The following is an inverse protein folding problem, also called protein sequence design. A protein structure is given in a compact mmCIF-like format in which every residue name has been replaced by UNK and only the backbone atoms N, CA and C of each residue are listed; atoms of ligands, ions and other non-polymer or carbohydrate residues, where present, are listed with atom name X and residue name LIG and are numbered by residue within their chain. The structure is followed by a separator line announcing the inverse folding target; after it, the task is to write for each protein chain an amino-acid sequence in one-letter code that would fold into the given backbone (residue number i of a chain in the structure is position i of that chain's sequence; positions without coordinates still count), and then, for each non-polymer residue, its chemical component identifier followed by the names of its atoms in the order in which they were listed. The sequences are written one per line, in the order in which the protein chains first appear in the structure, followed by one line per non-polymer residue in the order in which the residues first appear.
data_IF_300935597766
#
_entry.id   IF_300935597766
#
_cell.length_a   1.000
_cell.length_b   1.000
_cell.length_c   1.000
_cell.angle_alpha   90.00
_cell.angle_beta   90.00
_cell.angle_gamma   90.00
#
_symmetry.space_group_name_H-M   'P 1'
#
loop_
_entity.id
_entity.type
_entity.pdbx_description
1 polymer ?
#
# COMPACT_ATOMS: atom_id res chain seq x y z
N UNK A 1 44.51 1.42 -35.84
CA UNK A 1 43.56 1.16 -34.37
C UNK A 1 42.58 2.16 -34.13
N UNK A 2 41.69 2.65 -33.87
CA UNK A 2 40.42 1.65 -33.85
C UNK A 2 39.43 2.10 -34.04
N UNK A 3 38.37 2.02 -34.40
CA UNK A 3 36.70 2.83 -34.69
C UNK A 3 35.79 1.85 -33.39
N UNK A 4 34.98 2.50 -32.80
CA UNK A 4 34.50 2.15 -31.55
C UNK A 4 34.76 2.84 -30.49
N UNK A 5 33.82 3.15 -29.47
CA UNK A 5 32.38 3.29 -29.60
C UNK A 5 31.76 3.55 -28.67
N UNK A 6 30.87 4.78 -29.22
CA UNK A 6 29.96 5.17 -28.49
C UNK A 6 28.50 4.49 -27.97
N UNK A 7 28.63 3.20 -27.88
CA UNK A 7 27.79 2.61 -26.92
C UNK A 7 27.75 2.52 -25.52
N UNK A 8 28.81 2.54 -24.84
CA UNK A 8 28.95 2.42 -23.08
C UNK A 8 28.93 3.28 -22.64
N UNK A 9 28.52 4.66 -22.99
CA UNK A 9 27.71 5.83 -22.48
C UNK A 9 26.39 5.80 -22.44
N UNK A 10 25.57 5.00 -23.65
CA UNK A 10 24.08 4.90 -23.76
C UNK A 10 23.69 3.75 -23.21
N UNK A 11 24.52 2.52 -23.10
CA UNK A 11 23.92 0.85 -22.15
C UNK A 11 24.26 1.25 -20.53
N UNK A 12 25.22 2.21 -20.35
CA UNK A 12 24.82 2.50 -18.78
C UNK A 12 23.61 3.44 -18.35
N UNK A 13 23.48 4.21 -19.25
CA UNK A 13 22.46 5.01 -18.92
C UNK A 13 20.92 4.43 -19.23
N UNK A 14 21.00 3.33 -19.75
CA UNK A 14 19.45 2.19 -19.69
C UNK A 14 19.87 1.23 -18.38
N UNK A 15 20.95 0.67 -18.30
CA UNK A 15 20.94 -0.21 -17.34
C UNK A 15 21.19 0.41 -15.61
N UNK A 16 21.65 1.60 -15.48
CA UNK A 16 21.09 3.05 -14.47
C UNK A 16 19.84 2.66 -14.24
N UNK A 17 19.16 2.36 -15.33
CA UNK A 17 17.74 2.73 -15.12
C UNK A 17 16.95 1.28 -14.31
N UNK A 18 17.48 0.39 -14.59
CA UNK A 18 16.98 -1.14 -13.94
C UNK A 18 17.84 -1.62 -12.79
N UNK A 19 18.94 -0.90 -12.27
CA UNK A 19 19.13 -1.38 -10.76
C UNK A 19 18.17 -0.59 -9.81
N UNK A 20 17.67 -1.51 -9.17
CA UNK A 20 16.14 -1.54 -8.49
C UNK A 20 17.38 -1.24 -7.27
N UNK A 21 17.62 -0.17 -6.67
CA UNK A 21 17.94 0.96 -5.66
C UNK A 21 17.24 -0.52 -4.38
N UNK A 22 17.47 -1.34 -4.12
CA UNK A 22 17.64 -2.02 -2.47
C UNK A 22 17.74 -0.76 -1.29
N UNK A 23 17.55 0.09 -1.73
CA UNK A 23 17.15 1.26 -0.53
C UNK A 23 15.62 1.10 0.13
N UNK A 24 15.65 0.58 1.08
CA UNK A 24 15.08 1.20 2.06
C UNK A 24 13.28 0.60 1.49
N UNK A 25 12.75 -0.80 2.16
CA UNK A 25 11.08 -0.92 1.93
C UNK A 25 10.30 0.68 2.35
N UNK A 26 9.91 1.51 1.78
CA UNK A 26 9.72 2.78 1.53
C UNK A 26 8.73 2.91 2.23
N UNK A 27 9.51 4.19 3.46
CA UNK A 27 8.03 4.73 4.69
C UNK A 27 7.15 5.17 3.47
N UNK A 28 7.10 5.25 2.22
CA UNK A 28 5.84 5.85 1.58
C UNK A 28 5.22 4.70 1.61
N UNK A 29 5.20 3.25 1.22
CA UNK A 29 4.64 2.41 1.23
C UNK A 29 4.20 2.18 2.58
N UNK A 30 4.70 1.68 3.63
CA UNK A 30 4.28 1.95 5.11
C UNK A 30 3.20 2.97 5.14
N UNK A 31 3.29 4.06 5.05
CA UNK A 31 2.30 5.50 5.12
C UNK A 31 1.34 4.75 4.23
N UNK A 32 1.52 4.80 3.10
CA UNK A 32 0.27 4.22 2.20
C UNK A 32 -1.18 2.92 3.16
N UNK A 33 0.14 2.00 3.93
CA UNK A 33 -0.97 0.86 4.61
C UNK A 33 -1.28 1.89 5.62
N UNK A 34 -0.80 2.78 6.38
CA UNK A 34 -0.89 3.21 7.61
C UNK A 34 -2.20 3.89 7.29
N UNK A 35 -3.09 4.58 6.13
CA UNK A 35 -4.02 5.47 5.53
C UNK A 35 -4.98 4.39 5.15
N UNK A 36 -5.03 2.55 5.25
CA UNK A 36 -6.45 1.58 4.99
C UNK A 36 -6.43 1.02 5.96
N UNK A 37 -7.61 0.70 6.41
CA UNK A 37 -8.06 -0.43 7.12
C UNK A 37 -9.05 -1.01 6.24
N UNK A 38 -8.87 -2.62 6.93
CA UNK A 38 -9.15 -3.68 6.56
C UNK A 38 -10.11 -4.65 7.40
N UNK A 39 -11.16 -4.77 6.44
CA UNK A 39 -11.82 -5.62 6.93
C UNK A 39 -11.74 -7.00 7.57
N UNK A 40 -11.82 -7.63 8.47
CA UNK A 40 -11.43 -9.09 9.50
C UNK A 40 -12.20 -10.02 8.65
N UNK A 41 -13.36 -9.33 8.38
CA UNK A 41 -13.97 -10.76 8.01
C UNK A 41 -13.90 -11.02 6.05
N UNK A 42 -13.96 -10.10 5.66
CA UNK A 42 -13.86 -10.29 3.94
C UNK A 42 -12.81 -9.38 3.52
N UNK A 43 -11.70 -9.05 4.38
CA UNK A 43 -10.40 -8.21 3.63
C UNK A 43 -10.51 -7.33 2.29
N UNK A 44 -11.82 -6.81 2.37
CA UNK A 44 -12.15 -5.41 1.81
C UNK A 44 -11.09 -4.48 2.52
N UNK A 45 -10.36 -3.90 1.85
CA UNK A 45 -9.58 -2.44 2.02
C UNK A 45 -10.60 -1.42 1.95
N UNK A 46 -10.86 -0.71 2.99
CA UNK A 46 -10.97 0.63 3.45
C UNK A 46 -9.84 1.71 3.63
N UNK A 47 -10.53 3.07 3.26
CA UNK A 47 -9.86 4.40 3.82
C UNK A 47 -9.97 4.56 5.39
N UNK A 48 -8.79 4.55 6.16
CA UNK A 48 -8.65 5.00 7.39
C UNK A 48 -9.68 6.65 7.62
N UNK A 49 -9.63 7.02 6.56
CA UNK A 49 -10.24 8.43 6.71
C UNK A 49 -12.24 8.15 6.79
N UNK A 50 -12.85 7.10 6.34
CA UNK A 50 -13.57 6.57 6.75
C UNK A 50 -14.49 7.04 7.80
N UNK A 51 -15.71 7.57 8.06
CA UNK A 51 -16.85 7.44 9.18
C UNK A 51 -17.06 6.70 9.52
N UNK A 52 -17.06 6.14 10.93
CA UNK A 52 -17.24 4.70 11.55
C UNK A 52 -19.01 4.54 10.94
N UNK A 53 -19.65 5.37 10.71
CA UNK A 53 -21.17 5.37 9.74
C UNK A 53 -20.96 4.32 8.62
N UNK A 54 -20.09 4.49 7.84
CA UNK A 54 -19.92 4.13 6.88
C UNK A 54 -19.40 2.61 7.04
N UNK A 55 -18.42 2.67 7.80
CA UNK A 55 -17.81 1.20 8.28
C UNK A 55 -18.83 0.31 8.92
N UNK A 56 -20.12 0.94 9.89
CA UNK A 56 -20.90 -0.04 10.45
C UNK A 56 -21.98 -0.45 9.14
N UNK A 57 -22.34 0.55 8.21
CA UNK A 57 -23.14 0.02 6.84
C UNK A 57 -22.36 -1.26 6.40
N UNK A 58 -21.35 -1.10 6.39
CA UNK A 58 -20.10 -2.18 5.56
C UNK A 58 -20.63 -3.36 6.45
N UNK A 59 -20.22 -3.44 7.97
CA UNK A 59 -20.15 -4.31 9.18
C UNK A 59 -22.08 -4.81 8.97
N UNK A 60 -22.89 -4.10 9.10
CA UNK A 60 -24.76 -4.77 9.26
C UNK A 60 -24.47 -5.01 8.07
N UNK A 61 -24.83 -4.39 6.71
CA UNK A 61 -24.98 -5.19 5.29
C UNK A 61 -24.52 -6.45 4.95
N UNK A 62 -23.04 -6.60 5.24
CA UNK A 62 -22.65 -7.47 4.65
C UNK A 62 -22.01 -8.72 5.73
N UNK A 63 -22.35 -8.22 6.79
CA UNK A 63 -21.72 -9.12 7.96
C UNK A 63 -22.81 -9.52 8.74
N UNK A 64 -23.64 -8.35 8.85
CA UNK A 64 -24.82 -8.58 10.18
C UNK A 64 -23.85 -8.59 11.52
N UNK A 65 -22.73 -7.80 11.34
CA UNK A 65 -22.25 -7.86 12.67
C UNK A 65 -21.91 -6.35 13.45
N UNK A 66 -21.41 -6.01 14.13
CA UNK A 66 -20.83 -5.10 14.63
C UNK A 66 -19.88 -4.05 13.82
N UNK A 67 -19.53 -3.14 14.06
CA UNK A 67 -18.50 -2.42 13.30
C UNK A 67 -16.80 -2.57 14.02
N UNK A 68 -17.28 -2.96 15.48
CA UNK A 68 -15.99 -3.33 16.34
C UNK A 68 -15.52 -4.58 15.86
N UNK A 69 -15.97 -5.85 15.37
CA UNK A 69 -15.91 -6.82 15.04
C UNK A 69 -15.36 -7.18 13.52
N UNK A 70 -15.72 -6.36 12.61
CA UNK A 70 -15.08 -5.91 11.21
C UNK A 70 -13.94 -5.55 11.28
N UNK A 71 -14.15 -4.08 12.16
CA UNK A 71 -12.74 -3.47 12.12
C UNK A 71 -12.19 -2.87 13.67
N UNK A 72 -11.20 -4.12 13.58
CA UNK A 72 -10.78 -4.10 15.32
C UNK A 72 -9.66 -2.80 15.23
N UNK A 73 -8.68 -2.65 14.19
CA UNK A 73 -7.66 -2.18 14.40
C UNK A 73 -8.32 -0.58 14.38
N UNK A 74 -9.52 -0.30 14.32
CA UNK A 74 -9.94 1.03 14.39
C UNK A 74 -10.40 1.65 15.74
N UNK A 75 -10.54 0.15 16.37
CA UNK A 75 -10.69 0.75 17.79
C UNK A 75 -9.68 0.60 18.76
N UNK A 76 -8.98 -0.16 18.91
CA UNK A 76 -7.70 -0.96 19.80
C UNK A 76 -6.43 0.26 19.78
N UNK A 77 -6.59 1.02 18.98
CA UNK A 77 -5.52 2.19 18.80
C UNK A 77 -5.82 3.49 19.58
N UNK A 78 -6.45 3.52 21.18
CA UNK A 78 -6.37 4.61 22.01
C UNK A 78 -5.29 3.99 23.12
#
# INVERSE_FOLDING_TARGET
MGKGSNACKRNQARERKNVEVKGGKSQLEANKKALNVTCKVCYTVFMQTQSIAQLSEHAQNKHNKDVKECFPQKFESS
#
